data_IF_901476456860
#
_entry.id   IF_901476456860
#
_cell.length_a   1.000
_cell.length_b   1.000
_cell.length_c   1.000
_cell.angle_alpha   90.00
_cell.angle_beta   90.00
_cell.angle_gamma   90.00
#
_symmetry.space_group_name_H-M   'P 1'
#
loop_
_entity.id
_entity.type
_entity.pdbx_description
1 polymer ?
#
# COMPACT_ATOMS: atom_id res chain seq x y z
N UNK A 1 -23.98 35.29 12.73
CA UNK A 1 -22.64 36.42 13.07
C UNK A 1 -21.61 35.99 14.03
N UNK A 2 -22.36 35.96 15.22
CA UNK A 2 -21.30 35.23 16.66
C UNK A 2 -20.78 33.86 16.36
N UNK A 3 -21.38 32.74 15.45
CA UNK A 3 -20.49 31.19 15.19
C UNK A 3 -19.13 31.75 14.43
N UNK A 4 -19.29 32.56 13.73
CA UNK A 4 -18.18 32.28 12.67
C UNK A 4 -16.79 32.77 13.06
N UNK A 5 -17.00 33.68 14.38
CA UNK A 5 -15.46 34.18 15.10
C UNK A 5 -15.01 33.66 15.98
N UNK A 6 -16.23 32.01 16.48
CA UNK A 6 -15.76 31.00 17.45
C UNK A 6 -14.83 30.07 16.35
N UNK A 7 -15.38 29.90 15.55
CA UNK A 7 -14.69 29.15 14.66
C UNK A 7 -13.11 29.17 13.89
N UNK A 8 -12.99 30.44 13.93
CA UNK A 8 -11.58 30.97 13.38
C UNK A 8 -10.59 31.41 14.41
N UNK A 9 -10.82 31.13 16.09
CA UNK A 9 -10.13 31.48 16.93
C UNK A 9 -9.86 30.08 17.32
N UNK A 10 -10.95 29.06 17.09
CA UNK A 10 -10.13 27.52 17.27
C UNK A 10 -9.17 26.85 15.99
N UNK A 11 -9.44 27.61 15.15
CA UNK A 11 -8.35 27.33 13.64
C UNK A 11 -6.67 27.87 14.15
N UNK A 12 -6.86 29.25 15.11
CA UNK A 12 -5.46 29.85 15.88
C UNK A 12 -4.81 29.19 16.75
N UNK A 13 -5.88 28.00 17.48
CA UNK A 13 -4.72 27.85 18.90
C UNK A 13 -4.45 26.10 18.18
N UNK A 14 -4.60 25.91 17.29
CA UNK A 14 -4.35 24.57 16.62
C UNK A 14 -2.79 24.74 15.87
N UNK A 15 -3.17 25.99 15.82
CA UNK A 15 -1.56 26.89 14.80
C UNK A 15 -0.19 27.04 15.91
N UNK A 16 -0.84 27.69 17.08
CA UNK A 16 0.32 27.48 18.61
C UNK A 16 0.31 26.39 19.24
N UNK A 17 0.12 25.37 18.68
CA UNK A 17 0.58 23.73 19.26
C UNK A 17 2.17 24.57 19.37
N UNK A 18 3.13 24.36 20.00
CA UNK A 18 4.30 24.22 20.38
C UNK A 18 4.53 22.65 19.75
N UNK A 19 5.06 22.85 18.60
CA UNK A 19 5.62 21.57 18.02
C UNK A 19 6.57 21.11 19.06
N UNK A 20 6.64 20.20 19.53
CA UNK A 20 7.36 19.51 20.78
C UNK A 20 8.86 20.30 20.12
N UNK A 21 9.34 20.97 21.00
CA UNK A 21 10.93 21.33 20.68
C UNK A 21 11.67 19.89 21.32
N UNK A 22 11.81 18.60 20.82
CA UNK A 22 11.89 17.70 21.52
C UNK A 22 13.85 17.83 21.76
N UNK A 23 14.25 17.49 22.90
CA UNK A 23 15.52 18.04 23.48
C UNK A 23 16.16 17.36 22.56
N UNK A 24 17.49 18.18 22.61
CA UNK A 24 18.19 17.76 21.84
C UNK A 24 19.09 16.33 21.96
N UNK A 25 18.77 15.79 23.48
CA UNK A 25 19.11 14.39 24.02
C UNK A 25 18.43 13.57 23.44
N UNK A 26 17.24 13.97 23.24
CA UNK A 26 16.06 13.13 22.82
C UNK A 26 16.28 12.75 21.36
N UNK A 27 16.63 13.61 20.70
CA UNK A 27 16.86 13.73 19.25
C UNK A 27 18.14 12.60 19.12
N UNK A 28 19.43 12.79 20.06
CA UNK A 28 20.58 11.94 19.74
C UNK A 28 20.18 10.89 20.41
N UNK A 29 19.02 10.63 20.76
CA UNK A 29 19.06 9.56 21.43
C UNK A 29 18.03 8.14 21.07
N UNK A 30 17.47 9.47 20.18
CA UNK A 30 16.40 8.57 18.89
C UNK A 30 16.79 8.20 17.93
N UNK A 31 18.11 9.03 17.60
CA UNK A 31 19.01 8.56 16.44
C UNK A 31 19.76 7.19 16.29
N UNK A 32 20.52 7.42 17.74
CA UNK A 32 21.22 6.04 18.20
C UNK A 32 20.84 5.21 18.37
N UNK A 33 19.71 4.99 18.99
CA UNK A 33 18.50 3.53 18.70
C UNK A 33 17.87 3.33 17.27
N UNK A 34 18.27 3.90 16.33
CA UNK A 34 17.47 3.63 15.07
C UNK A 34 18.57 3.14 14.21
N UNK A 35 19.75 3.73 14.21
CA UNK A 35 21.26 3.64 13.55
C UNK A 35 21.85 2.09 13.89
N UNK A 36 22.07 1.45 12.84
CA UNK A 36 22.70 0.09 13.07
C UNK A 36 24.60 0.42 13.07
N UNK A 37 25.27 0.15 14.16
CA UNK A 37 26.66 0.36 14.72
C UNK A 37 27.24 -0.02 13.15
N UNK A 38 28.39 1.01 12.69
CA UNK A 38 29.09 0.22 11.54
C UNK A 38 30.45 -0.44 12.09
N UNK A 39 30.55 -0.42 13.89
CA UNK A 39 31.72 -1.07 14.21
C UNK A 39 31.77 -2.30 14.99
N UNK A 40 30.17 -2.66 15.03
CA UNK A 40 29.50 -3.74 15.66
C UNK A 40 28.38 -4.35 14.90
N UNK A 41 28.68 -5.06 14.35
CA UNK A 41 27.83 -6.17 13.29
C UNK A 41 26.59 -6.71 14.31
N UNK A 42 25.34 -6.50 14.02
CA UNK A 42 24.21 -6.79 14.56
C UNK A 42 23.36 -6.16 15.72
N UNK A 43 24.08 -4.53 16.26
CA UNK A 43 23.56 -4.01 17.18
C UNK A 43 23.35 -2.83 16.89
N UNK A 44 22.82 -2.14 17.49
CA UNK A 44 22.78 -0.27 17.47
C UNK A 44 23.54 0.25 17.80
N UNK A 45 24.02 1.76 17.55
CA UNK A 45 25.14 2.36 18.15
C UNK A 45 24.64 2.57 18.98
N UNK A 46 23.08 2.65 19.40
CA UNK A 46 23.26 2.89 21.28
C UNK A 46 23.40 1.35 21.54
N UNK A 47 24.05 0.10 21.50
CA UNK A 47 24.07 -1.12 21.98
C UNK A 47 25.42 -1.10 21.77
N UNK A 48 26.49 -0.61 21.38
CA UNK A 48 27.96 -0.89 20.98
C UNK A 48 28.92 -0.68 22.04
N UNK A 49 29.32 -1.40 22.78
CA UNK A 49 30.20 -1.35 23.68
C UNK A 49 31.72 -0.30 23.27
N UNK A 50 32.07 -0.48 21.56
CA UNK A 50 33.18 0.01 21.48
C UNK A 50 33.27 2.08 21.23
N UNK A 51 34.81 2.23 22.09
CA UNK A 51 35.18 3.60 21.95
C UNK A 51 34.69 4.30 20.71
N UNK A 52 35.00 4.13 19.53
CA UNK A 52 34.62 4.62 18.07
C UNK A 52 33.00 4.62 18.49
N UNK A 53 32.35 3.90 18.84
CA UNK A 53 30.29 3.94 19.25
C UNK A 53 30.46 5.13 19.79
N UNK A 54 31.25 5.38 20.94
CA UNK A 54 30.63 6.08 22.14
C UNK A 54 31.84 7.76 21.50
N UNK A 55 32.35 7.42 20.37
CA UNK A 55 33.02 9.10 20.14
C UNK A 55 32.20 9.24 18.71
N UNK A 56 31.13 8.77 18.08
CA UNK A 56 30.20 8.81 17.36
C UNK A 56 28.76 9.60 17.72
N UNK A 57 28.43 8.62 19.44
CA UNK A 57 27.06 9.28 19.66
C UNK A 57 27.86 10.58 20.39
N UNK A 58 28.47 10.75 21.19
CA UNK A 58 29.23 12.31 21.32
C UNK A 58 29.22 13.35 19.90
N UNK A 59 29.57 13.13 18.42
CA UNK A 59 29.33 13.85 17.63
C UNK A 59 27.70 14.36 17.09
N UNK A 60 27.48 13.04 17.07
CA UNK A 60 26.13 13.35 16.79
C UNK A 60 24.98 14.19 18.26
N UNK A 61 25.58 14.32 19.30
CA UNK A 61 24.87 15.05 20.24
C UNK A 61 25.36 16.70 20.08
N UNK A 62 26.18 16.38 20.29
CA UNK A 62 26.67 17.97 19.30
C UNK A 62 26.49 17.97 17.77
N UNK A 63 25.74 18.04 17.81
CA UNK A 63 25.31 18.50 16.22
C UNK A 63 23.43 18.45 16.30
N UNK A 64 23.11 17.83 17.54
CA UNK A 64 21.65 17.92 18.06
C UNK A 64 21.76 19.22 18.64
N UNK A 65 22.88 19.77 19.79
CA UNK A 65 23.05 20.81 20.56
C UNK A 65 23.37 21.91 19.84
N UNK A 66 24.07 21.70 18.33
CA UNK A 66 23.80 22.73 17.26
C UNK A 66 22.67 22.98 16.47
N UNK A 67 21.64 22.53 16.49
CA UNK A 67 20.10 22.74 15.80
C UNK A 67 20.13 21.96 14.91
N UNK A 68 20.63 20.49 14.61
CA UNK A 68 20.53 19.90 13.57
C UNK A 68 19.52 19.21 13.30
N UNK A 69 18.58 19.51 12.12
CA UNK A 69 17.26 18.30 12.08
C UNK A 69 17.99 16.51 11.88
N UNK A 70 17.30 16.26 12.48
CA UNK A 70 17.34 14.67 12.37
C UNK A 70 17.46 14.15 11.48
N UNK A 71 17.11 14.46 10.29
CA UNK A 71 17.33 14.03 8.67
C UNK A 71 18.20 14.45 8.35
N UNK A 72 18.75 15.67 8.34
CA UNK A 72 20.16 15.84 8.32
C UNK A 72 21.62 15.71 8.52
N UNK A 73 21.19 14.62 10.06
CA UNK A 73 21.75 14.34 10.70
C UNK A 73 22.51 12.78 10.19
N UNK A 74 21.57 11.86 10.10
CA UNK A 74 21.12 10.73 9.32
C UNK A 74 21.57 10.94 7.92
N UNK A 75 21.08 11.85 6.95
CA UNK A 75 21.82 11.96 6.13
C UNK A 75 23.61 12.37 5.57
N UNK A 76 24.03 12.44 6.31
CA UNK A 76 25.18 12.94 7.47
C UNK A 76 26.13 11.63 7.26
N UNK A 77 25.21 10.82 8.53
CA UNK A 77 25.54 9.71 8.67
C UNK A 77 26.02 8.60 7.67
N UNK A 78 25.01 8.20 6.79
CA UNK A 78 25.13 7.60 5.63
C UNK A 78 25.77 8.22 4.73
N UNK A 79 26.19 9.62 4.47
CA UNK A 79 26.90 9.88 3.29
C UNK A 79 28.42 9.54 3.58
N UNK A 80 29.13 9.36 5.09
CA UNK A 80 30.50 9.22 5.39
C UNK A 80 30.31 7.33 6.29
N UNK A 81 29.30 6.58 5.94
CA UNK A 81 29.51 5.21 5.97
C UNK A 81 28.64 4.41 5.62
N UNK A 82 28.17 5.08 4.58
CA UNK A 82 27.11 4.37 3.52
C UNK A 82 25.58 3.87 3.34
N UNK A 83 24.97 3.30 3.15
CA UNK A 83 23.09 3.16 3.18
C UNK A 83 22.88 2.35 4.38
N UNK A 84 24.19 0.84 4.75
CA UNK A 84 24.05 0.14 5.39
C UNK A 84 23.63 0.48 6.79
N UNK A 85 23.89 1.70 7.70
CA UNK A 85 23.81 2.43 9.03
C UNK A 85 22.25 2.45 8.97
N UNK A 86 21.64 2.71 8.05
CA UNK A 86 20.13 2.72 8.61
C UNK A 86 19.34 1.50 8.58
N UNK A 87 19.04 1.50 9.98
CA UNK A 87 17.63 -0.02 10.24
C UNK A 87 16.85 -0.23 8.96
N UNK A 88 16.31 1.00 7.92
CA UNK A 88 14.98 1.51 7.72
C UNK A 88 15.37 2.01 6.28
N UNK A 89 14.67 1.27 5.25
CA UNK A 89 14.91 1.74 3.93
C UNK A 89 14.34 2.94 3.77
N UNK A 90 15.07 4.50 3.17
CA UNK A 90 14.82 5.85 3.07
C UNK A 90 13.72 6.31 3.04
N UNK A 91 12.63 6.30 3.55
CA UNK A 91 11.38 6.97 2.70
C UNK A 91 11.16 8.87 1.72
N UNK A 92 12.92 8.60 0.95
CA UNK A 92 12.89 9.35 0.12
C UNK A 92 13.93 8.94 -1.02
N UNK A 93 13.39 9.41 -2.15
CA UNK A 93 14.11 9.04 -3.59
C UNK A 93 13.34 7.66 -3.71
N UNK A 94 14.61 6.71 -3.76
CA UNK A 94 14.77 5.03 -4.35
C UNK A 94 13.47 4.44 -3.45
N UNK A 95 14.18 4.65 -2.04
CA UNK A 95 13.02 4.05 -1.53
C UNK A 95 11.31 4.18 -1.55
N UNK A 96 10.76 5.22 -1.78
CA UNK A 96 9.72 5.83 -2.20
C UNK A 96 9.02 4.91 -3.35
N UNK A 97 9.61 4.36 -4.29
CA UNK A 97 9.47 3.25 -5.58
C UNK A 97 8.92 2.17 -4.44
N UNK A 98 9.57 1.61 -3.18
CA UNK A 98 9.81 0.31 -3.09
C UNK A 98 8.10 0.27 -2.04
N UNK A 99 7.70 1.22 -1.88
CA UNK A 99 6.24 2.34 -1.01
C UNK A 99 5.08 1.67 -1.97
N UNK A 100 5.33 2.83 -3.19
CA UNK A 100 4.59 3.15 -4.10
C UNK A 100 3.97 2.25 -4.98
N UNK A 101 5.36 1.55 -5.64
CA UNK A 101 5.18 0.22 -6.32
C UNK A 101 4.39 -0.77 -5.70
N UNK A 102 3.71 -1.48 -4.51
CA UNK A 102 2.99 -2.02 -4.22
C UNK A 102 1.07 -2.15 -4.59
N UNK A 103 1.37 -0.15 -4.35
CA UNK A 103 -0.02 0.07 -4.64
C UNK A 103 -0.04 0.44 -5.92
N UNK A 104 1.16 0.52 -6.61
CA UNK A 104 0.41 0.84 -8.00
C UNK A 104 0.34 -0.41 -9.07
N UNK A 105 0.56 -1.49 -8.12
CA UNK A 105 0.51 -3.00 -8.94
C UNK A 105 -0.68 -3.43 -8.30
N UNK A 106 -1.11 -3.23 -7.26
CA UNK A 106 -2.68 -3.49 -6.93
C UNK A 106 -3.18 -2.63 -7.50
N UNK A 107 -3.19 -1.27 -8.16
CA UNK A 107 -4.37 -0.79 -8.95
C UNK A 107 -4.50 -0.96 -10.15
N UNK A 108 -3.34 -1.18 -10.65
CA UNK A 108 -3.01 -1.62 -12.20
C UNK A 108 -3.64 -3.09 -12.20
N UNK A 109 -3.52 -4.67 -11.76
CA UNK A 109 -4.01 -5.82 -11.90
C UNK A 109 -5.78 -5.39 -11.56
N UNK A 110 -6.30 -4.83 -10.68
CA UNK A 110 -7.62 -4.30 -9.91
C UNK A 110 -8.11 -3.68 -11.42
N UNK A 111 -7.48 -2.72 -12.07
CA UNK A 111 -8.38 -1.83 -13.36
C UNK A 111 -7.83 -3.42 -14.52
N UNK A 112 -7.46 -3.85 -14.66
CA UNK A 112 -7.16 -5.05 -16.01
C UNK A 112 -8.42 -6.32 -15.42
N UNK A 113 -8.09 -6.54 -14.29
CA UNK A 113 -9.15 -7.91 -14.05
C UNK A 113 -10.71 -7.05 -14.28
N UNK A 114 -11.07 -5.84 -14.00
CA UNK A 114 -12.49 -5.39 -14.01
C UNK A 114 -12.65 -5.02 -15.51
N UNK A 115 -11.61 -4.88 -16.30
CA UNK A 115 -12.10 -4.65 -17.60
C UNK A 115 -11.96 -5.53 -17.99
N UNK A 116 -11.23 -6.66 -17.81
CA UNK A 116 -11.57 -8.23 -18.99
C UNK A 116 -12.82 -8.60 -18.41
N UNK A 117 -13.52 -8.52 -17.02
CA UNK A 117 -14.40 -8.92 -16.56
C UNK A 117 -15.85 -8.21 -17.17
N UNK A 118 -15.71 -7.07 -17.25
CA UNK A 118 -16.41 -6.29 -18.28
C UNK A 118 -16.72 -6.54 -19.73
N UNK A 119 -15.60 -6.80 -20.34
CA UNK A 119 -15.60 -6.82 -21.54
C UNK A 119 -16.12 -8.31 -21.71
N UNK A 120 -15.53 -9.48 -20.88
CA UNK A 120 -16.87 -10.86 -20.84
C UNK A 120 -17.77 -10.96 -20.84
N UNK A 121 -18.38 -9.95 -19.81
CA UNK A 121 -19.65 -9.92 -19.50
C UNK A 121 -20.51 -8.97 -20.27
N UNK A 122 -19.96 -8.15 -20.99
CA UNK A 122 -20.79 -7.73 -22.15
C UNK A 122 -20.79 -8.50 -23.29
N UNK A 123 -19.96 -9.19 -23.96
CA UNK A 123 -20.51 -10.59 -25.10
C UNK A 123 -21.18 -11.40 -23.88
N UNK A 124 -21.06 -11.84 -22.86
CA UNK A 124 -22.50 -12.71 -22.51
C UNK A 124 -23.84 -11.63 -22.33
N UNK A 125 -23.73 -10.74 -22.13
CA UNK A 125 -25.11 -10.02 -22.16
C UNK A 125 -25.66 -10.09 -23.32
N UNK A 126 -24.61 -9.64 -24.53
CA UNK A 126 -25.60 -9.84 -25.99
C UNK A 126 -26.06 -11.05 -26.35
N UNK A 127 -25.02 -11.86 -25.45
CA UNK A 127 -26.03 -13.51 -25.89
C UNK A 127 -27.10 -13.57 -25.06
N UNK A 128 -27.19 -12.65 -24.17
CA UNK A 128 -28.80 -12.81 -23.74
C UNK A 128 -29.81 -11.70 -23.81
N UNK A 129 -29.20 -10.38 -24.39
CA UNK A 129 -30.01 -9.86 -24.90
C UNK A 129 -30.20 -9.56 -26.64
N UNK A 130 -29.57 -10.55 -27.13
CA UNK A 130 -29.65 -10.89 -28.63
C UNK A 130 -30.88 -11.63 -28.06
N UNK A 131 -32.01 -11.41 -28.65
CA UNK A 131 -33.00 -12.03 -29.52
C UNK A 131 -31.95 -13.66 -29.71
N UNK A 132 -32.70 -14.77 -29.32
CA UNK A 132 -32.31 -16.19 -29.00
C UNK A 132 -33.51 -16.17 -30.44
N UNK A 133 -33.14 -16.63 -31.68
CA UNK A 133 -34.06 -17.05 -32.41
C UNK A 133 -35.14 -18.17 -31.52
N UNK A 134 -36.07 -17.73 -31.09
CA UNK A 134 -37.36 -18.71 -30.81
C UNK A 134 -37.14 -19.88 -31.28
N UNK A 135 -36.63 -21.22 -30.72
CA UNK A 135 -36.43 -22.39 -31.18
C UNK A 135 -37.96 -22.29 -31.09
N UNK A 136 -37.96 -22.68 -32.71
CA UNK A 136 -39.52 -22.89 -32.87
C UNK A 136 -40.46 -24.34 -32.57
N UNK A 137 -40.45 -24.09 -30.79
CA UNK A 137 -40.35 -25.31 -30.03
C UNK A 137 -42.23 -25.63 -30.20
N UNK A 138 -43.39 -25.02 -30.81
CA UNK A 138 -44.29 -25.84 -31.01
C UNK A 138 -43.92 -27.02 -32.36
N UNK A 139 -43.06 -26.41 -33.22
CA UNK A 139 -42.90 -27.33 -34.44
C UNK A 139 -42.34 -28.46 -34.08
N UNK A 140 -41.06 -28.76 -33.56
CA UNK A 140 -40.98 -30.06 -32.70
C UNK A 140 -41.58 -30.98 -31.89
N UNK A 141 -42.73 -29.70 -31.53
CA UNK A 141 -43.36 -30.75 -30.46
C UNK A 141 -44.24 -31.19 -30.82
N UNK A 142 -45.18 -30.80 -32.04
CA UNK A 142 -46.03 -31.47 -32.63
C UNK A 142 -46.23 -33.03 -33.17
N UNK A 143 -45.10 -33.45 -34.26
CA UNK A 143 -44.37 -33.78 -34.77
C UNK A 143 -43.63 -34.86 -34.13
N UNK A 144 -42.82 -34.51 -33.64
CA UNK A 144 -41.59 -35.49 -32.89
C UNK A 144 -42.57 -36.28 -31.27
N UNK A 145 -43.93 -35.34 -30.67
CA UNK A 145 -44.24 -36.57 -29.97
C UNK A 145 -45.73 -37.12 -30.44
N UNK A 146 -45.97 -37.32 -31.98
CA UNK A 146 -47.07 -38.32 -32.41
C UNK A 146 -45.87 -39.15 -32.94
N UNK A 147 -44.81 -39.37 -33.54
CA UNK A 147 -44.10 -40.27 -33.54
C UNK A 147 -43.50 -41.07 -32.40
N UNK A 148 -43.17 -40.25 -31.13
CA UNK A 148 -42.91 -40.65 -29.78
C UNK A 148 -44.17 -41.53 -29.75
N UNK A 149 -45.31 -41.67 -29.53
CA UNK A 149 -46.25 -42.20 -29.39
C UNK A 149 -46.61 -43.46 -30.21
N UNK A 150 -46.12 -43.15 -31.34
CA UNK A 150 -46.62 -44.50 -32.62
C UNK A 150 -45.46 -45.31 -31.90
N UNK A 151 -43.81 -45.24 -31.89
CA UNK A 151 -42.78 -45.43 -31.06
C UNK A 151 -43.30 -46.37 -30.03
N UNK A 152 -44.02 -45.82 -29.33
CA UNK A 152 -44.43 -46.48 -27.99
C UNK A 152 -45.44 -47.27 -28.14
N UNK A 153 -46.34 -47.32 -28.61
CA UNK A 153 -47.61 -47.99 -29.37
C UNK A 153 -47.38 -49.50 -29.62
N UNK A 154 -46.33 -49.64 -30.71
CA UNK A 154 -45.78 -50.34 -31.27
C UNK A 154 -44.56 -51.29 -30.11
N UNK A 155 -43.98 -50.66 -29.53
CA UNK A 155 -43.13 -51.41 -28.11
C UNK A 155 -44.73 -52.02 -27.59
N UNK A 156 -44.87 -51.38 -27.12
CA UNK A 156 -46.06 -52.13 -25.76
C UNK A 156 -47.17 -53.11 -26.61
N UNK A 157 -46.95 -53.29 -27.62
CA UNK A 157 -48.13 -54.57 -28.39
C UNK A 157 -47.16 -55.83 -28.85
N UNK A 158 -45.89 -55.57 -28.40
CA UNK A 158 -44.73 -57.37 -28.54
C UNK A 158 -44.80 -57.60 -27.19
#
# INVERSE_FOLDING_TARGET
MRKALLVSLTCWIMLAMPWALAAPEDVANDIAGRVTSPFCPGVTLHDCPSQAAADLRTRISAWAEAGWGRNRIMATLESEYGPQIRAVPPASGTGLVAWVLPVVVLAAGAGLALTLIRHWSAATRRARTGEAPEPDSLSLSLSERRRLDDELAAFKGR
#
